data_IF_585851686906
#
_entry.id   IF_585851686906
#
_cell.length_a   1.000
_cell.length_b   1.000
_cell.length_c   1.000
_cell.angle_alpha   90.00
_cell.angle_beta   90.00
_cell.angle_gamma   90.00
#
_symmetry.space_group_name_H-M   'P 1'
#
loop_
_entity.id
_entity.type
_entity.pdbx_description
1 polymer ?
#
# COMPACT_ATOMS: atom_id res chain seq x y z
N UNK A 1 1.40 28.85 -4.83
CA UNK A 1 -0.01 28.56 -4.15
C UNK A 1 -0.01 28.79 -2.75
N UNK A 2 -1.06 28.99 -2.08
CA UNK A 2 -1.35 28.92 -0.27
C UNK A 2 -1.79 27.69 0.07
N UNK A 3 -1.61 26.59 0.28
CA UNK A 3 -2.22 25.53 0.70
C UNK A 3 -3.10 25.49 1.68
N UNK A 4 -3.23 26.92 2.17
CA UNK A 4 -3.89 27.27 3.54
C UNK A 4 -5.33 26.27 3.75
N UNK A 5 -6.47 26.97 2.59
CA UNK A 5 -7.51 26.72 2.58
C UNK A 5 -7.51 25.05 2.79
N UNK A 6 -6.75 24.51 2.38
CA UNK A 6 -6.98 22.71 1.97
C UNK A 6 -6.80 22.13 3.33
N UNK A 7 -5.53 22.36 3.80
CA UNK A 7 -5.03 22.47 5.20
C UNK A 7 -5.86 22.14 6.12
N UNK A 8 -6.38 23.94 6.22
CA UNK A 8 -7.47 24.01 7.55
C UNK A 8 -9.10 23.10 7.51
N UNK A 9 -9.37 22.68 6.02
CA UNK A 9 -10.43 22.05 5.91
C UNK A 9 -10.24 20.56 6.36
N UNK A 10 -8.54 20.26 5.94
CA UNK A 10 -8.53 18.72 6.38
C UNK A 10 -8.30 18.94 7.70
N UNK A 11 -7.60 19.95 8.13
CA UNK A 11 -7.38 20.30 9.92
C UNK A 11 -8.90 19.87 10.41
N UNK A 12 -9.62 20.40 10.05
CA UNK A 12 -11.11 20.72 10.42
C UNK A 12 -11.54 19.57 10.51
N UNK A 13 -11.38 17.93 9.27
CA UNK A 13 -12.21 17.14 9.12
C UNK A 13 -11.55 15.83 10.28
N UNK A 14 -10.13 16.34 10.49
CA UNK A 14 -9.36 15.49 11.81
C UNK A 14 -9.62 15.54 13.02
N UNK A 15 -9.98 17.13 12.96
CA UNK A 15 -10.79 17.14 14.29
C UNK A 15 -12.11 16.75 15.39
N UNK A 16 -12.83 17.06 13.62
CA UNK A 16 -13.94 16.11 13.92
C UNK A 16 -14.20 14.42 14.01
N UNK A 17 -12.79 13.58 13.45
CA UNK A 17 -12.79 12.54 13.09
C UNK A 17 -12.34 11.82 14.44
N UNK A 18 -11.28 12.99 15.54
CA UNK A 18 -10.81 12.74 16.50
C UNK A 18 -11.46 11.96 17.58
N UNK A 19 -13.13 12.49 17.61
CA UNK A 19 -13.97 12.35 18.67
C UNK A 19 -14.68 10.91 17.91
N UNK A 20 -14.53 9.97 17.07
CA UNK A 20 -15.11 9.56 16.70
C UNK A 20 -14.33 8.44 15.93
N UNK A 21 -13.91 7.23 16.93
CA UNK A 21 -12.38 6.60 16.37
C UNK A 21 -12.31 5.73 14.87
N UNK A 22 -13.43 5.80 14.34
CA UNK A 22 -13.80 5.50 13.03
C UNK A 22 -12.85 6.22 11.74
N UNK A 23 -11.68 5.43 11.82
CA UNK A 23 -10.65 5.70 10.67
C UNK A 23 -10.04 7.07 10.42
N UNK A 24 -9.04 7.56 10.44
CA UNK A 24 -8.14 8.56 9.97
C UNK A 24 -8.04 8.17 8.04
N UNK A 25 -9.04 8.25 7.22
CA UNK A 25 -8.94 8.75 5.59
C UNK A 25 -7.82 9.47 5.74
N UNK A 26 -6.47 8.91 4.69
CA UNK A 26 -5.59 9.81 4.39
C UNK A 26 -6.19 10.82 2.67
N UNK A 27 -6.67 11.66 3.63
CA UNK A 27 -7.48 13.35 2.85
C UNK A 27 -5.85 13.66 2.14
N UNK A 28 -4.78 13.63 2.34
CA UNK A 28 -3.82 14.58 1.90
C UNK A 28 -2.95 14.01 0.89
N UNK A 29 -3.44 12.89 0.07
CA UNK A 29 -2.73 12.51 -0.84
C UNK A 29 -3.08 13.67 -1.94
N UNK A 30 -3.12 14.84 -2.04
CA UNK A 30 -3.22 16.10 -2.66
C UNK A 30 -1.45 16.49 -2.53
N UNK A 31 -0.95 16.29 -1.09
CA UNK A 31 0.60 16.35 -1.23
C UNK A 31 1.36 15.40 -2.01
N UNK A 32 1.13 14.38 -2.37
CA UNK A 32 2.32 13.50 -3.20
C UNK A 32 2.27 13.98 -4.38
N UNK A 33 1.94 15.42 -5.04
CA UNK A 33 1.97 14.93 -6.76
C UNK A 33 3.41 15.65 -6.59
N UNK A 34 4.41 16.29 -5.27
CA UNK A 34 5.83 17.01 -5.28
C UNK A 34 6.44 16.29 -5.22
N UNK A 35 6.45 15.31 -4.26
CA UNK A 35 7.68 14.54 -3.39
C UNK A 35 7.72 13.50 -4.07
N UNK A 36 9.02 13.60 -4.30
CA UNK A 36 10.22 12.93 -4.59
C UNK A 36 11.29 12.13 -3.21
N UNK A 37 11.33 11.04 -3.76
CA UNK A 37 12.03 10.47 -2.73
C UNK A 37 13.32 9.62 -3.20
N UNK A 38 14.54 9.99 -2.64
CA UNK A 38 15.91 9.48 -3.30
C UNK A 38 16.51 9.05 -2.08
N UNK A 39 16.51 7.74 -1.94
CA UNK A 39 17.31 7.41 -0.30
C UNK A 39 17.31 5.80 -0.31
N UNK A 40 17.34 5.38 1.02
CA UNK A 40 17.84 3.93 1.09
C UNK A 40 16.87 3.55 2.06
N UNK A 41 16.20 2.11 2.12
CA UNK A 41 14.99 2.06 3.49
C UNK A 41 15.26 2.43 4.41
N UNK A 42 16.78 2.09 5.05
CA UNK A 42 16.81 2.79 6.65
C UNK A 42 16.46 4.45 6.58
N UNK A 43 16.83 5.43 5.80
CA UNK A 43 16.33 6.60 5.82
C UNK A 43 14.68 6.54 5.44
N UNK A 44 13.91 5.90 4.72
CA UNK A 44 12.51 5.64 5.08
C UNK A 44 12.07 5.77 6.45
N UNK A 45 12.85 4.87 7.11
CA UNK A 45 12.29 4.98 8.22
C UNK A 45 13.00 6.18 9.60
N UNK A 46 13.82 6.55 9.03
CA UNK A 46 14.39 7.20 10.14
C UNK A 46 13.74 8.75 9.73
N UNK A 47 13.49 9.22 8.18
CA UNK A 47 12.69 10.44 7.60
C UNK A 47 10.72 9.95 8.68
N UNK A 48 10.43 8.56 8.64
CA UNK A 48 9.29 8.75 9.39
C UNK A 48 9.55 8.82 10.75
N UNK A 49 10.37 8.25 11.46
CA UNK A 49 10.54 8.27 13.07
C UNK A 49 10.62 9.61 13.06
N UNK A 50 11.09 10.87 12.32
CA UNK A 50 11.18 11.97 12.49
C UNK A 50 9.58 13.28 12.41
N UNK A 51 9.21 12.00 11.13
CA UNK A 51 7.52 12.68 10.52
C UNK A 51 6.87 12.46 12.13
N UNK A 52 6.71 11.25 12.48
CA UNK A 52 5.80 11.39 14.03
C UNK A 52 6.17 11.54 15.43
N UNK A 53 7.15 12.48 14.96
CA UNK A 53 7.96 13.44 16.25
C UNK A 53 7.76 14.93 16.43
N UNK A 54 7.46 15.41 14.79
CA UNK A 54 6.84 16.65 14.61
C UNK A 54 5.82 16.84 14.49
N UNK A 55 5.09 17.91 14.58
CA UNK A 55 3.62 18.99 14.63
C UNK A 55 3.13 18.45 13.13
N UNK A 56 1.62 18.22 13.33
CA UNK A 56 0.92 18.04 11.88
C UNK A 56 1.31 19.36 11.11
N UNK A 57 1.81 19.00 10.10
CA UNK A 57 1.91 19.67 8.51
C UNK A 57 1.50 19.00 7.70
N UNK A 58 1.44 19.88 6.71
CA UNK A 58 0.99 18.84 5.21
C UNK A 58 2.20 17.72 4.38
N UNK A 59 3.80 18.32 5.21
CA UNK A 59 5.14 17.83 4.51
C UNK A 59 4.73 16.51 5.69
N UNK A 60 4.89 16.66 7.33
CA UNK A 60 4.96 15.74 7.77
C UNK A 60 3.60 14.07 6.89
N UNK A 61 2.72 14.61 6.75
CA UNK A 61 1.37 14.06 6.48
C UNK A 61 1.71 13.65 5.62
N UNK A 62 2.24 13.90 4.63
CA UNK A 62 2.68 13.41 3.24
C UNK A 62 3.52 12.35 3.31
N UNK A 63 4.88 12.46 4.23
CA UNK A 63 5.66 11.54 4.30
C UNK A 63 5.29 10.23 5.48
N UNK A 64 4.66 10.32 6.16
CA UNK A 64 3.66 9.16 7.42
C UNK A 64 3.12 8.62 5.67
N UNK A 65 1.75 9.62 4.93
CA UNK A 65 1.56 8.89 3.80
C UNK A 65 1.85 7.81 2.85
N UNK A 66 3.47 8.05 2.19
CA UNK A 66 3.77 7.96 1.66
C UNK A 66 4.92 6.87 2.33
N UNK A 67 5.31 6.95 3.50
CA UNK A 67 6.46 5.91 4.16
C UNK A 67 6.11 4.08 4.08
N UNK A 68 4.87 4.03 4.71
CA UNK A 68 4.29 2.17 4.13
C UNK A 68 4.73 1.60 2.64
N UNK A 69 4.19 2.77 1.86
CA UNK A 69 4.53 2.32 0.05
C UNK A 69 6.03 2.45 -0.11
N UNK A 70 7.14 3.56 0.62
CA UNK A 70 8.14 3.62 0.01
C UNK A 70 8.94 1.93 0.76
N UNK A 71 8.41 2.05 1.73
CA UNK A 71 9.19 0.42 2.58
C UNK A 71 9.17 -0.90 1.93
N UNK A 72 7.54 -0.79 1.40
CA UNK A 72 7.14 -2.47 1.10
C UNK A 72 7.93 -2.30 -0.19
N UNK A 73 7.90 -1.40 -1.15
CA UNK A 73 8.20 -0.98 -2.45
C UNK A 73 9.85 -1.34 -2.54
N UNK A 74 10.45 -1.06 -1.33
CA UNK A 74 12.34 -0.91 -1.34
C UNK A 74 12.55 -2.48 -1.10
N UNK A 75 12.00 -3.45 0.02
CA UNK A 75 11.71 -4.70 0.55
C UNK A 75 11.45 -5.32 -0.51
N UNK A 76 10.48 -5.10 -1.23
CA UNK A 76 10.29 -6.23 -2.80
C UNK A 76 11.28 -6.13 -3.61
N UNK A 77 11.53 -5.14 -3.63
CA UNK A 77 12.90 -5.08 -4.57
C UNK A 77 14.30 -5.24 -4.21
N UNK A 78 14.38 -5.46 -3.12
CA UNK A 78 15.61 -5.99 -2.39
C UNK A 78 15.24 -7.67 -2.62
N UNK A 79 13.96 -7.79 -1.99
CA UNK A 79 13.49 -9.54 -1.99
C UNK A 79 13.31 -10.20 -3.44
N UNK A 80 13.03 -9.39 -5.30
CA UNK A 80 13.83 -10.02 -6.01
C UNK A 80 15.00 -9.61 -6.27
N UNK A 81 15.88 -9.05 -5.99
CA UNK A 81 17.43 -9.01 -5.85
C UNK A 81 18.41 -9.79 -5.23
N UNK A 82 17.49 -10.09 -4.53
CA UNK A 82 18.27 -11.36 -3.63
C UNK A 82 17.27 -12.34 -2.70
N UNK A 83 16.75 -13.42 -3.48
CA UNK A 83 15.57 -14.17 -3.60
C UNK A 83 15.88 -14.93 -2.00
N UNK A 84 17.03 -15.51 -2.17
CA UNK A 84 18.06 -16.44 -1.15
C UNK A 84 18.66 -16.33 0.23
N UNK A 85 18.44 -14.73 0.46
CA UNK A 85 18.64 -14.04 1.60
C UNK A 85 17.67 -14.36 2.59
N UNK A 86 18.76 -15.08 4.03
CA UNK A 86 17.79 -15.87 4.81
C UNK A 86 16.85 -14.63 5.69
N UNK A 87 15.17 -15.10 5.58
CA UNK A 87 14.51 -14.14 6.66
C UNK A 87 14.21 -12.99 6.01
N UNK A 88 14.27 -12.54 4.28
CA UNK A 88 13.75 -11.84 3.89
C UNK A 88 12.01 -11.87 3.48
N UNK A 89 11.20 -13.04 3.91
CA UNK A 89 9.97 -13.50 3.50
C UNK A 89 9.24 -12.72 4.84
N UNK A 90 9.90 -13.07 5.97
CA UNK A 90 9.20 -12.56 6.97
C UNK A 90 9.62 -10.99 7.23
N UNK A 91 10.78 -10.34 6.79
CA UNK A 91 11.28 -8.98 6.31
C UNK A 91 9.77 -8.46 6.08
N UNK A 92 9.75 -8.99 4.38
CA UNK A 92 8.91 -8.71 3.66
C UNK A 92 6.93 -8.40 4.59
N UNK A 93 7.02 -9.54 5.03
CA UNK A 93 5.60 -9.25 5.47
C UNK A 93 5.65 -8.32 6.90
N UNK A 94 6.41 -8.78 7.69
CA UNK A 94 6.37 -7.17 8.83
C UNK A 94 6.65 -6.26 8.19
N UNK A 95 7.49 -5.68 7.10
CA UNK A 95 7.08 -4.78 6.62
C UNK A 95 5.63 -4.13 5.49
N UNK A 96 4.89 -5.20 5.25
CA UNK A 96 3.82 -5.23 4.76
C UNK A 96 2.86 -4.64 6.19
N UNK A 97 2.60 -6.03 7.21
CA UNK A 97 1.85 -5.65 8.19
C UNK A 97 2.29 -4.08 9.00
N UNK A 98 3.37 -3.63 8.83
CA UNK A 98 3.44 -2.38 9.39
C UNK A 98 3.15 -0.94 8.65
N UNK A 99 3.02 -1.53 7.40
CA UNK A 99 2.91 -0.27 6.43
C UNK A 99 1.02 -0.30 6.49
N UNK A 100 0.23 -1.48 6.92
CA UNK A 100 -1.25 -1.58 6.64
C UNK A 100 -1.22 -0.57 8.46
N UNK A 101 -1.00 -1.57 9.45
CA UNK A 101 -0.50 -0.86 10.69
C UNK A 101 -0.36 0.72 10.46
N UNK A 102 0.42 1.07 10.16
CA UNK A 102 0.24 2.79 9.90
C UNK A 102 -0.78 3.55 9.02
N UNK A 103 -1.34 2.87 8.55
CA UNK A 103 -2.33 3.29 7.57
C UNK A 103 -3.46 3.47 8.89
N UNK A 104 -3.78 2.14 9.96
CA UNK A 104 -5.20 2.25 10.44
C UNK A 104 -4.95 3.02 11.97
N UNK A 105 -3.98 2.93 12.29
CA UNK A 105 -3.23 3.20 13.71
C UNK A 105 -2.71 4.53 13.59
N UNK A 106 -2.26 5.37 12.87
CA UNK A 106 -1.92 6.84 12.12
C UNK A 106 -2.26 7.78 13.63
N UNK A 107 -3.71 7.60 13.62
CA UNK A 107 -4.09 8.82 14.80
C UNK A 107 -3.31 8.19 16.49
N UNK A 108 -3.13 7.46 16.86
CA UNK A 108 -2.06 6.64 17.80
C UNK A 108 -0.60 6.68 17.46
N UNK A 109 -0.19 7.84 17.26
CA UNK A 109 1.53 7.93 16.99
C UNK A 109 2.71 7.61 17.81
N UNK A 110 2.11 7.11 19.10
CA UNK A 110 2.70 6.55 20.20
C UNK A 110 2.65 5.66 19.20
N UNK A 111 1.93 4.56 19.63
CA UNK A 111 1.82 3.39 19.03
C UNK A 111 2.68 2.52 17.47
N UNK A 112 2.47 3.47 16.53
CA UNK A 112 2.94 3.62 15.78
C UNK A 112 4.42 3.73 16.05
N UNK A 113 5.18 4.70 16.27
CA UNK A 113 6.12 4.95 16.98
C UNK A 113 7.17 3.94 17.04
N UNK A 114 6.10 3.17 18.21
CA UNK A 114 6.89 2.12 18.86
C UNK A 114 7.00 0.74 17.93
N UNK A 115 6.11 0.36 17.09
CA UNK A 115 5.71 -0.44 16.14
C UNK A 115 7.22 -0.48 15.04
N UNK A 116 7.30 0.93 14.97
CA UNK A 116 8.22 1.61 13.94
C UNK A 116 9.90 1.14 14.70
N UNK A 117 9.82 1.54 16.04
CA UNK A 117 11.14 1.32 16.09
C UNK A 117 11.44 -0.46 16.35
N UNK A 118 10.56 -1.03 16.17
CA UNK A 118 10.82 -2.68 16.05
C UNK A 118 11.24 -3.15 14.93
N UNK A 119 10.20 -1.98 13.83
CA UNK A 119 11.08 -2.83 12.83
C UNK A 119 11.85 -2.12 12.19
N UNK A 120 12.44 -1.11 12.86
CA UNK A 120 13.87 -0.40 12.43
C UNK A 120 14.87 -0.98 13.19
N UNK A 121 14.97 -1.82 14.33
CA UNK A 121 15.91 -2.69 14.42
C UNK A 121 16.13 -4.38 13.58
N UNK A 122 14.79 -4.52 13.27
CA UNK A 122 15.08 -5.92 12.44
C UNK A 122 15.38 -5.34 11.02
N UNK A 123 15.50 -3.89 10.44
CA UNK A 123 15.80 -3.50 9.30
C UNK A 123 17.30 -3.56 9.18
N UNK A 124 17.70 -2.87 10.72
CA UNK A 124 19.22 -2.92 11.00
C UNK A 124 20.00 -4.05 10.70
N UNK A 125 19.11 -4.82 10.99
CA UNK A 125 20.02 -6.34 11.12
C UNK A 125 19.92 -6.84 9.99
N UNK A 126 19.27 -6.42 8.86
CA UNK A 126 19.58 -6.86 7.76
C UNK A 126 20.12 -6.11 6.39
N UNK A 127 20.05 -6.91 5.23
CA UNK A 127 21.28 -6.14 4.19
C UNK A 127 19.88 -5.33 3.23
N UNK A 128 19.14 -5.54 3.86
CA UNK A 128 17.57 -4.53 3.14
C UNK A 128 18.01 -3.25 3.51
N UNK A 129 18.56 -2.86 4.87
CA UNK A 129 18.46 -1.16 5.26
C UNK A 129 19.21 -0.40 4.21
N UNK A 130 20.02 -0.64 3.01
CA UNK A 130 20.89 -0.54 2.57
C UNK A 130 20.07 -0.09 1.07
N UNK A 131 19.06 -0.73 0.95
CA UNK A 131 18.07 -0.80 -0.56
C UNK A 131 17.94 0.91 -1.11
N UNK A 132 18.55 1.07 -2.39
CA UNK A 132 17.90 2.08 -2.90
C UNK A 132 16.57 2.27 -3.65
N UNK A 133 15.89 3.29 -2.40
CA UNK A 133 14.06 3.25 -2.74
C UNK A 133 14.18 4.89 -3.59
N UNK A 134 13.97 4.77 -4.67
CA UNK A 134 13.90 5.96 -5.59
C UNK A 134 12.21 6.11 -5.84
N UNK A 135 11.57 7.26 -5.58
CA UNK A 135 10.34 7.43 -6.21
C UNK A 135 10.29 8.99 -7.06
N UNK A 136 10.04 8.90 -7.90
CA UNK A 136 10.29 10.16 -8.98
C UNK A 136 8.66 10.89 -8.59
N UNK A 137 8.66 12.22 -8.97
CA UNK A 137 7.12 12.65 -9.36
C UNK A 137 6.20 11.84 -10.79
N UNK A 138 5.51 11.88 -10.30
CA UNK A 138 4.15 11.09 -11.26
C UNK A 138 2.94 11.41 -10.66
N UNK A 139 2.34 12.60 -11.86
CA UNK A 139 1.07 13.12 -11.61
C UNK A 139 0.23 12.33 -12.23
N UNK A 140 0.10 11.69 -13.13
CA UNK A 140 -0.85 10.38 -13.74
C UNK A 140 -0.97 9.26 -12.14
N UNK A 141 0.06 8.37 -11.79
CA UNK A 141 -0.35 7.62 -10.78
C UNK A 141 -0.48 8.48 -9.68
N UNK A 142 -0.53 9.79 -9.33
CA UNK A 142 -0.88 10.77 -8.51
C UNK A 142 -2.82 10.77 -8.71
N UNK A 143 -3.42 11.34 -9.90
CA UNK A 143 -4.71 11.05 -10.58
C UNK A 143 -5.39 9.98 -9.77
N UNK A 144 -4.39 8.71 -10.25
CA UNK A 144 -5.28 7.34 -9.80
C UNK A 144 -5.51 7.20 -8.20
N UNK A 145 -4.92 8.13 -7.67
CA UNK A 145 -4.88 7.95 -6.07
C UNK A 145 -6.20 9.01 -5.54
N UNK A 146 -7.01 10.01 -6.08
CA UNK A 146 -7.25 10.47 -5.57
C UNK A 146 -8.96 10.10 -4.62
N UNK A 147 -8.69 10.64 -3.22
CA UNK A 147 -9.59 10.43 -2.43
C UNK A 147 -11.12 9.34 -3.40
N UNK A 148 -12.05 10.71 -4.06
CA UNK A 148 -13.08 10.24 -4.95
C UNK A 148 -13.02 8.90 -5.81
N UNK A 149 -12.07 8.71 -6.36
CA UNK A 149 -11.74 7.86 -7.15
C UNK A 149 -11.44 6.40 -6.14
N UNK A 150 -11.02 6.19 -5.49
CA UNK A 150 -11.02 5.34 -3.88
C UNK A 150 -12.25 4.56 -3.16
N UNK A 151 -12.95 6.07 -3.23
CA UNK A 151 -14.48 5.84 -2.96
C UNK A 151 -15.42 4.91 -3.57
N UNK A 152 -14.97 5.52 -5.00
CA UNK A 152 -15.57 4.95 -5.76
C UNK A 152 -15.69 3.25 -6.35
N UNK A 153 -14.42 3.35 -6.36
CA UNK A 153 -13.79 1.57 -6.00
C UNK A 153 -13.80 0.80 -5.03
N UNK A 154 -14.41 1.86 -3.92
CA UNK A 154 -15.01 0.98 -2.62
C UNK A 154 -16.17 0.47 -2.70
N UNK A 155 -16.86 1.55 -3.13
CA UNK A 155 -18.24 1.51 -3.57
C UNK A 155 -18.56 -0.04 -4.64
N UNK A 156 -17.83 -0.22 -5.60
CA UNK A 156 -17.54 -1.09 -6.95
C UNK A 156 -17.43 -2.49 -6.02
N UNK A 157 -16.53 -2.47 -5.55
CA UNK A 157 -15.96 -3.45 -4.37
C UNK A 157 -17.18 -4.40 -3.22
N UNK A 158 -17.77 -3.41 -2.85
CA UNK A 158 -19.05 -3.85 -2.05
C UNK A 158 -20.15 -4.70 -2.58
N UNK A 159 -19.73 -3.94 -4.27
CA UNK A 159 -21.26 -4.91 -4.78
C UNK A 159 -20.35 -6.30 -5.58
N UNK A 160 -18.92 -6.08 -5.61
CA UNK A 160 -18.33 -7.70 -6.53
C UNK A 160 -17.92 -8.70 -6.01
N UNK A 161 -17.54 -8.64 -4.26
CA UNK A 161 -16.87 -9.05 -3.45
C UNK A 161 -18.14 -10.11 -2.79
N UNK A 162 -17.78 -11.35 -2.86
CA UNK A 162 -18.74 -12.17 -2.17
C UNK A 162 -18.99 -12.35 -0.51
N UNK A 163 -17.96 -12.14 0.07
CA UNK A 163 -17.55 -12.03 1.62
C UNK A 163 -17.03 -10.23 2.12
N UNK A 164 -17.21 -10.28 3.20
CA UNK A 164 -16.95 -9.04 3.90
C UNK A 164 -15.11 -9.27 4.22
N UNK A 165 -14.93 -10.05 4.22
CA UNK A 165 -13.09 -10.66 4.68
C UNK A 165 -12.63 -10.75 2.70
N UNK A 166 -11.32 -9.72 2.91
CA UNK A 166 -11.07 -10.03 1.20
C UNK A 166 -9.35 -10.15 2.04
N UNK A 167 -8.99 -10.59 0.73
CA UNK A 167 -7.26 -10.69 0.04
C UNK A 167 -7.42 -9.61 -0.63
N UNK A 168 -6.57 -8.28 -0.53
CA UNK A 168 -6.98 -7.65 -1.46
C UNK A 168 -5.12 -7.41 -2.23
N UNK A 169 -4.73 -7.81 -2.89
CA UNK A 169 -3.23 -8.21 -3.55
C UNK A 169 -3.22 -6.60 -4.60
N UNK A 170 -2.43 -5.67 -3.94
CA UNK A 170 -2.02 -4.60 -4.78
C UNK A 170 -0.71 -4.77 -5.52
N UNK A 171 -0.91 -4.61 -7.12
CA UNK A 171 0.13 -4.66 -7.99
C UNK A 171 0.72 -3.60 -7.66
N UNK A 172 2.00 -3.85 -8.52
CA UNK A 172 3.20 -2.74 -8.45
C UNK A 172 3.83 -1.51 -8.82
N UNK A 173 4.62 -0.93 -8.44
CA UNK A 173 5.08 0.45 -8.19
C UNK A 173 4.03 1.23 -8.33
N UNK A 174 2.98 1.74 -8.58
CA UNK A 174 1.79 2.71 -8.16
C UNK A 174 0.81 2.35 -7.25
N UNK A 175 0.32 0.70 -7.55
CA UNK A 175 -0.75 0.75 -6.97
C UNK A 175 -0.63 0.33 -5.21
N UNK A 176 0.54 0.69 -4.52
CA UNK A 176 0.49 0.23 -3.15
C UNK A 176 0.41 0.81 -1.98
N UNK A 177 0.59 2.56 -2.61
CA UNK A 177 -0.19 3.72 -1.63
C UNK A 177 -1.42 3.26 -2.00
N UNK A 178 -2.07 3.51 -3.39
CA UNK A 178 -3.38 3.40 -3.27
C UNK A 178 -4.48 2.09 -2.46
N UNK A 179 -3.54 1.13 -2.46
CA UNK A 179 -3.71 0.05 -2.43
C UNK A 179 -4.14 0.07 -0.54
N UNK A 180 -3.13 0.18 -0.30
CA UNK A 180 -3.11 0.58 1.04
C UNK A 180 -4.21 1.25 2.16
N UNK A 181 -4.44 2.60 0.87
CA UNK A 181 -5.48 3.83 1.43
C UNK A 181 -6.82 2.75 0.87
N UNK A 182 -7.11 2.05 0.45
CA UNK A 182 -8.20 1.21 0.01
C UNK A 182 -8.57 -0.16 0.68
N UNK A 183 -7.72 -0.31 1.41
CA UNK A 183 -7.37 -1.48 2.12
C UNK A 183 -7.97 -1.08 3.67
N UNK A 184 -7.54 0.23 4.00
CA UNK A 184 -7.71 0.83 5.55
C UNK A 184 -9.24 1.53 5.63
N UNK A 185 -9.54 2.03 4.55
CA UNK A 185 -11.23 2.44 4.14
C UNK A 185 -12.20 0.86 4.11
N UNK A 186 -11.52 0.04 3.34
CA UNK A 186 -12.53 -1.24 3.70
C UNK A 186 -12.65 -1.92 4.86
N UNK A 187 -11.33 -1.85 5.68
CA UNK A 187 -11.71 -2.35 7.10
C UNK A 187 -12.46 -1.67 8.14
N UNK A 188 -12.41 -0.29 7.85
CA UNK A 188 -13.06 0.53 8.80
C UNK A 188 -14.64 0.60 8.06
N UNK A 189 -15.23 0.17 6.56
CA UNK A 189 -16.28 -0.30 6.31
C UNK A 189 -16.84 -1.13 6.59
N UNK A 190 -16.24 -2.25 6.27
CA UNK A 190 -16.99 -3.89 6.26
C UNK A 190 -16.85 -3.96 7.47
N UNK A 191 -15.57 -3.79 8.30
CA UNK A 191 -15.70 -4.02 9.86
C UNK A 191 -15.07 -5.48 10.34
N UNK A 192 -14.01 -5.78 8.99
CA UNK A 192 -13.16 -7.30 9.14
C UNK A 192 -11.80 -7.10 9.57
N UNK A 193 -11.66 -7.84 10.93
CA UNK A 193 -10.13 -7.75 11.00
C UNK A 193 -10.10 -8.92 10.44
N UNK A 194 -10.22 -9.88 9.52
CA UNK A 194 -9.45 -11.17 9.31
C UNK A 194 -9.39 -10.75 7.75
N UNK A 195 -9.49 -9.59 7.24
CA UNK A 195 -8.96 -9.55 5.83
C UNK A 195 -7.66 -9.43 5.93
N UNK A 196 -7.15 -9.17 5.01
CA UNK A 196 -5.27 -9.44 4.32
C UNK A 196 -5.28 -8.36 3.18
N UNK A 197 -4.16 -8.05 3.36
CA UNK A 197 -3.02 -6.69 2.48
C UNK A 197 -1.94 -7.83 1.86
N UNK A 198 -1.80 -7.83 0.52
CA UNK A 198 -0.48 -8.12 0.03
C UNK A 198 -0.07 -7.33 -0.98
N UNK A 199 1.22 -7.29 -1.62
CA UNK A 199 1.37 -6.94 -2.50
C UNK A 199 2.39 -7.62 -3.46
N UNK A 200 2.29 -7.62 -5.02
CA UNK A 200 3.17 -8.08 -6.11
C UNK A 200 3.94 -7.46 -6.88
N UNK A 201 4.84 -7.66 -7.23
CA UNK A 201 5.35 -6.74 -8.37
C UNK A 201 5.77 -7.89 -9.89
N UNK A 202 5.88 -7.08 -10.58
CA UNK A 202 6.53 -7.87 -11.88
C UNK A 202 7.62 -7.81 -12.19
N UNK A 203 8.20 -6.90 -11.70
CA UNK A 203 9.56 -6.62 -11.93
C UNK A 203 9.97 -5.41 -10.94
N UNK A 204 11.48 -4.59 -11.07
CA UNK A 204 12.16 -3.79 -10.25
C UNK A 204 11.63 -2.77 -11.12
N UNK A 205 11.63 -2.60 -12.35
CA UNK A 205 11.37 -1.76 -13.26
C UNK A 205 9.98 -1.99 -14.01
N UNK A 206 9.41 -0.02 -14.36
CA UNK A 206 8.11 -0.71 -14.81
C UNK A 206 8.04 -0.60 -16.34
N UNK A 207 9.03 -0.88 -16.93
CA UNK A 207 9.30 -1.18 -18.55
C UNK A 207 9.79 -2.97 -18.54
N UNK A 208 9.73 -3.57 -17.61
CA UNK A 208 10.17 -4.89 -17.13
C UNK A 208 9.20 -5.70 -16.83
N UNK A 209 7.35 -4.85 -17.04
CA UNK A 209 6.38 -5.66 -16.20
C UNK A 209 6.20 -6.88 -17.60
N UNK A 210 6.53 -8.32 -17.51
CA UNK A 210 5.95 -9.37 -18.55
C UNK A 210 5.17 -10.09 -17.87
N UNK A 211 5.25 -10.76 -16.30
CA UNK A 211 4.91 -11.64 -15.54
C UNK A 211 5.00 -11.33 -13.84
N UNK A 212 4.15 -11.22 -12.83
CA UNK A 212 4.53 -10.75 -11.83
C UNK A 212 5.51 -12.11 -11.24
N UNK A 213 6.56 -11.39 -10.60
CA UNK A 213 7.59 -11.75 -9.42
C UNK A 213 7.49 -12.50 -8.68
N UNK A 214 6.55 -14.08 -8.49
CA UNK A 214 6.26 -14.81 -7.13
C UNK A 214 7.65 -15.75 -6.91
N UNK A 215 7.74 -15.47 -5.96
CA UNK A 215 9.09 -16.57 -4.93
C UNK A 215 8.01 -18.08 -5.06
N UNK A 216 8.62 -19.36 -4.68
CA UNK A 216 7.70 -20.33 -5.15
C UNK A 216 6.77 -20.44 -3.66
N UNK A 217 7.06 -20.04 -2.66
CA UNK A 217 6.49 -19.96 -1.39
C UNK A 217 5.29 -18.87 -1.06
N UNK A 218 5.15 -17.67 -2.36
CA UNK A 218 4.06 -16.58 -2.25
C UNK A 218 2.87 -17.56 -2.61
N UNK A 219 2.91 -18.30 -3.88
CA UNK A 219 1.46 -19.72 -4.03
C UNK A 219 0.92 -20.44 -3.15
N UNK A 220 2.00 -20.31 -1.67
CA UNK A 220 1.53 -21.03 -0.88
C UNK A 220 0.46 -20.29 0.50
N UNK A 221 1.86 -19.07 0.75
CA UNK A 221 0.92 -18.24 1.34
C UNK A 221 -0.10 -17.73 1.19
N UNK A 222 -0.26 -16.88 0.02
CA UNK A 222 -1.47 -16.47 -0.84
C UNK A 222 -2.99 -17.34 -0.90
N UNK A 223 -2.50 -19.10 -1.09
CA UNK A 223 -3.86 -19.64 -0.70
C UNK A 223 -3.87 -19.69 0.22
N UNK A 224 -3.06 -19.78 1.26
CA UNK A 224 -3.62 -19.39 2.68
C UNK A 224 -3.94 -18.58 2.89
N UNK A 225 -3.70 -17.18 2.90
CA UNK A 225 -4.52 -15.90 2.75
C UNK A 225 -6.07 -15.90 2.53
N UNK A 226 -6.40 -16.68 1.03
CA UNK A 226 -7.32 -16.59 0.29
C UNK A 226 -8.33 -17.30 1.26
N UNK A 227 -8.32 -18.64 1.94
CA UNK A 227 -9.11 -19.17 2.73
C UNK A 227 -9.91 -18.59 3.47
N UNK A 228 -11.19 -18.61 3.10
CA UNK A 228 -12.26 -17.34 3.86
C UNK A 228 -12.51 -16.01 3.53
N UNK A 229 -11.92 -15.94 2.55
CA UNK A 229 -11.79 -14.32 1.77
C UNK A 229 -12.30 -14.69 0.31
N UNK A 230 -12.58 -13.26 -0.46
CA UNK A 230 -12.85 -12.80 -1.55
C UNK A 230 -11.07 -12.51 -2.08
N UNK A 231 -11.39 -12.95 -2.84
CA UNK A 231 -9.52 -12.62 -3.65
C UNK A 231 -9.98 -11.28 -4.61
N UNK A 232 -9.00 -10.26 -4.11
CA UNK A 232 -9.11 -8.88 -4.93
C UNK A 232 -8.01 -8.61 -5.38
N UNK A 233 -8.08 -8.37 -7.06
CA UNK A 233 -6.63 -7.86 -7.66
C UNK A 233 -6.82 -6.37 -7.61
N UNK A 234 -6.08 -5.49 -7.38
CA UNK A 234 -5.99 -4.33 -7.52
C UNK A 234 -4.28 -3.81 -8.01
N UNK A 235 -5.03 -2.41 -9.08
CA UNK A 235 -3.97 -1.52 -10.00
C UNK A 235 -4.88 -0.30 -9.67
N UNK A 236 -3.73 0.46 -9.50
CA UNK A 236 -4.03 2.17 -9.40
C UNK A 236 -4.84 2.48 -10.68
N UNK A 237 -4.66 2.72 -12.03
CA UNK A 237 -4.69 2.58 -12.82
C UNK A 237 -5.04 1.55 -14.12
N UNK A 238 -5.72 1.41 -15.47
CA UNK A 238 -6.21 0.72 -16.05
C UNK A 238 -5.21 1.63 -17.19
N UNK A 239 -3.51 1.51 -17.29
CA UNK A 239 -2.78 1.61 -17.72
C UNK A 239 -3.20 1.00 -19.05
N UNK A 240 -2.75 1.08 -20.55
CA UNK A 240 -2.87 0.76 -21.93
C UNK A 240 -2.07 -1.21 -22.01
N UNK A 241 -1.35 -1.28 -21.22
CA UNK A 241 -0.56 -2.41 -20.84
C UNK A 241 -0.34 -3.74 -20.30
N UNK A 242 -2.36 -4.03 -19.81
CA UNK A 242 -2.77 -5.05 -19.33
C UNK A 242 -2.15 -5.92 -18.39
N UNK A 243 -1.54 -5.35 -17.46
CA UNK A 243 -0.66 -5.28 -16.27
C UNK A 243 -1.77 -5.80 -14.99
N UNK A 244 -3.11 -5.97 -14.75
CA UNK A 244 -4.27 -6.68 -13.93
C UNK A 244 -4.79 -7.57 -14.96
N UNK A 245 -4.68 -7.38 -16.35
CA UNK A 245 -5.53 -8.93 -16.82
C UNK A 245 -4.00 -10.08 -16.99
N UNK A 246 -3.12 -9.57 -17.09
CA UNK A 246 -2.15 -11.08 -16.94
C UNK A 246 -1.44 -11.01 -15.28
N UNK A 247 -1.82 -10.22 -14.51
CA UNK A 247 -2.17 -10.64 -12.83
C UNK A 247 -3.08 -12.00 -12.98
N UNK A 248 -4.10 -11.64 -13.26
CA UNK A 248 -5.47 -12.72 -13.43
C UNK A 248 -5.26 -14.13 -14.20
N UNK A 249 -4.75 -13.51 -14.87
CA UNK A 249 -3.82 -14.99 -15.96
C UNK A 249 -3.21 -16.01 -15.02
N UNK A 250 -2.37 -14.96 -14.56
CA UNK A 250 -1.23 -15.92 -13.40
C UNK A 250 -2.01 -16.23 -12.46
N UNK A 251 -2.94 -15.63 -11.64
CA UNK A 251 -3.38 -15.81 -10.42
C UNK A 251 -4.37 -16.76 -10.60
N UNK A 252 -5.16 -16.38 -11.60
CA UNK A 252 -6.51 -17.65 -11.57
C UNK A 252 -6.00 -18.90 -12.30
N UNK A 253 -4.82 -19.02 -12.89
CA UNK A 253 -4.51 -20.51 -13.68
C UNK A 253 -3.52 -20.95 -12.28
N UNK A 254 -2.95 -20.50 -12.04
CA UNK A 254 -1.33 -20.82 -10.97
C UNK A 254 -1.81 -20.86 -9.43
N UNK A 255 -2.27 -19.65 -8.97
CA UNK A 255 -2.48 -19.36 -7.52
C UNK A 255 -3.57 -19.89 -6.72
N UNK A 256 -5.01 -19.45 -7.78
CA UNK A 256 -6.19 -19.81 -6.96
C UNK A 256 -6.92 -20.55 -8.13
N UNK A 257 -6.82 -21.66 -8.29
CA UNK A 257 -7.79 -22.15 -9.33
C UNK A 257 -9.27 -22.41 -9.17
N UNK A 258 -9.69 -22.05 -9.80
CA UNK A 258 -11.30 -22.35 -9.59
C UNK A 258 -11.98 -21.07 -8.61
N UNK A 259 -11.09 -20.16 -8.26
CA UNK A 259 -11.63 -19.30 -6.98
C UNK A 259 -11.85 -17.82 -8.21
N UNK A 260 -12.86 -17.03 -8.18
CA UNK A 260 -13.29 -15.85 -8.31
C UNK A 260 -12.30 -14.57 -7.93
N UNK A 261 -11.85 -13.95 -9.13
CA UNK A 261 -10.77 -13.02 -8.67
C UNK A 261 -11.53 -11.96 -9.05
N UNK A 262 -11.87 -10.49 -8.07
CA UNK A 262 -12.61 -9.56 -8.36
C UNK A 262 -10.96 -8.51 -8.84
N UNK A 263 -11.57 -7.84 -9.79
CA UNK A 263 -10.32 -6.84 -10.28
C UNK A 263 -10.92 -5.66 -9.76
N UNK A 264 -10.16 -4.78 -9.35
CA UNK A 264 -10.25 -3.11 -8.85
C UNK A 264 -9.25 -2.17 -9.39
N UNK A 265 -9.90 -0.92 -9.79
CA UNK A 265 -8.79 -0.39 -10.31
C UNK A 265 -9.81 1.10 -10.19
N UNK A 266 -8.77 2.28 -9.97
CA UNK A 266 -9.14 3.67 -9.72
C UNK A 266 -9.43 4.40 -10.74
N UNK A 267 -8.62 4.47 -11.76
CA UNK A 267 -8.83 5.26 -12.74
C UNK A 267 -9.15 4.31 -14.23
N UNK A 268 -10.57 4.07 -14.35
CA UNK A 268 -10.54 3.26 -15.57
C UNK A 268 -10.60 4.60 -16.87
N UNK A 269 -9.63 4.74 -17.40
CA UNK A 269 -9.10 5.17 -18.50
C UNK A 269 -9.59 4.89 -19.97
N UNK A 270 -10.48 3.47 -20.38
CA UNK A 270 -10.77 2.72 -21.66
C UNK A 270 -12.04 3.47 -21.71
N UNK A 271 -12.80 4.60 -21.18
CA UNK A 271 -14.35 4.96 -21.44
C UNK A 271 -13.95 6.30 -21.84
#
# INVERSE_FOLDING_TARGET
MSYKPLFDSIMAQLATQTADRSAVFFPFLELYRLQTFDGTLMQVVDDLQTSLSAPYTAETLANVALAGGRLVRGTVDFRIKNPDEPGIDELFQEVTDYAVFLYQEYPNRVAVRNELGRLKDRLASSKAANTQVVQKADEAKWLSAQPVLLQQTLEELMGAVDSRDILLIALGHGGVVPGLDLFSRWHTFAGSDNSAFYTVRFSRHVSGDKNPQLMPYDAKKLRQLSCGRSVVLFDEDTSPGGTIERARRVFSKHIFPGIKIVEAVNADYRT
#
